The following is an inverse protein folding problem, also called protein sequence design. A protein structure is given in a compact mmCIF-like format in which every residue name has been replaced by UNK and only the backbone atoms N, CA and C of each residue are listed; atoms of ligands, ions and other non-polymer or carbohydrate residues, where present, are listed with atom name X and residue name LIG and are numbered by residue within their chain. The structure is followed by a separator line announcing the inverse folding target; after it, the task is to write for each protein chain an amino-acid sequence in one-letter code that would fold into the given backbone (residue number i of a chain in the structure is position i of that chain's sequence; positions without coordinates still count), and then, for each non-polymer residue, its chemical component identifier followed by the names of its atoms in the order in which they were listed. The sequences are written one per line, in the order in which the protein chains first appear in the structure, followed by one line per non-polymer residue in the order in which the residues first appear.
data_IF_895329171209
#
_entry.id   IF_895329171209
#
_cell.length_a   1.000
_cell.length_b   1.000
_cell.length_c   1.000
_cell.angle_alpha   90.00
_cell.angle_beta   90.00
_cell.angle_gamma   90.00
#
_symmetry.space_group_name_H-M   'P 1'
#
loop_
_entity.id
_entity.type
_entity.pdbx_description
1 polymer ?
#
# COMPACT_ATOMS: atom_id res chain seq x y z
N UNK A 1 12.38 24.28 -21.54
CA UNK A 1 11.98 23.60 -20.24
C UNK A 1 11.37 22.20 -20.59
N UNK A 2 10.80 22.15 -21.22
CA UNK A 2 9.75 20.76 -21.59
C UNK A 2 10.11 19.55 -21.82
N UNK A 3 11.48 19.69 -22.68
CA UNK A 3 12.44 18.31 -22.96
C UNK A 3 13.22 17.99 -21.39
N UNK A 4 13.80 18.86 -21.22
CA UNK A 4 14.80 17.92 -20.13
C UNK A 4 13.68 17.98 -18.90
N UNK A 5 12.20 17.91 -18.83
CA UNK A 5 11.06 17.39 -17.70
C UNK A 5 10.66 16.20 -18.27
N UNK A 6 10.64 16.33 -19.73
CA UNK A 6 10.07 14.64 -20.17
C UNK A 6 10.73 13.63 -19.99
N UNK A 7 12.05 14.19 -20.46
CA UNK A 7 12.68 12.68 -20.21
C UNK A 7 13.07 12.21 -18.87
N UNK A 8 12.55 12.52 -18.28
CA UNK A 8 12.53 11.72 -16.48
C UNK A 8 11.54 11.08 -16.30
N UNK A 9 10.65 11.25 -16.99
CA UNK A 9 8.93 10.17 -17.02
C UNK A 9 9.30 9.34 -17.43
N UNK A 10 10.05 8.66 -18.54
CA UNK A 10 10.65 7.41 -19.30
C UNK A 10 11.51 6.99 -18.32
N UNK A 11 12.56 7.44 -17.85
CA UNK A 11 13.54 7.16 -17.27
C UNK A 11 13.06 6.69 -15.84
N UNK A 12 12.09 7.17 -15.60
CA UNK A 12 12.25 6.91 -14.03
C UNK A 12 10.77 5.63 -13.95
N UNK A 13 10.34 5.68 -14.82
CA UNK A 13 9.55 4.21 -15.65
C UNK A 13 10.64 2.99 -16.27
N UNK A 14 11.50 3.53 -16.49
CA UNK A 14 12.78 2.51 -17.06
C UNK A 14 13.23 1.82 -15.58
N UNK A 15 13.54 2.36 -14.88
CA UNK A 15 13.79 1.93 -13.29
C UNK A 15 12.85 1.29 -12.42
N UNK A 16 11.20 1.36 -12.90
CA UNK A 16 10.36 0.50 -12.15
C UNK A 16 10.03 -0.50 -13.01
N UNK A 17 10.97 -1.11 -13.78
CA UNK A 17 10.93 -1.96 -15.25
C UNK A 17 9.18 -1.57 -15.65
N UNK A 18 9.16 -1.13 -16.14
CA UNK A 18 7.85 -0.42 -16.93
C UNK A 18 8.18 -0.32 -18.55
N UNK A 19 9.45 0.28 -18.44
CA UNK A 19 10.58 0.18 -20.20
C UNK A 19 11.61 -0.15 -20.14
N UNK A 20 11.87 -0.37 -21.46
CA UNK A 20 13.35 -0.93 -21.26
C UNK A 20 14.49 -0.22 -20.75
N UNK A 21 15.32 -0.73 -20.15
CA UNK A 21 16.25 -0.59 -19.33
C UNK A 21 17.17 0.80 -20.25
N UNK A 22 17.35 0.39 -21.53
CA UNK A 22 18.05 1.30 -22.11
C UNK A 22 17.73 2.74 -21.91
N UNK A 23 16.94 3.05 -21.60
CA UNK A 23 16.32 4.67 -20.72
C UNK A 23 16.25 5.02 -19.69
N UNK A 24 17.20 3.85 -19.29
CA UNK A 24 17.65 4.23 -17.65
C UNK A 24 19.14 4.41 -17.49
N UNK A 25 19.80 4.21 -18.55
CA UNK A 25 21.39 4.51 -18.49
C UNK A 25 21.71 6.36 -18.63
N UNK A 26 22.08 6.96 -17.38
CA UNK A 26 22.38 7.69 -17.04
C UNK A 26 24.03 8.48 -17.67
N UNK A 27 24.27 9.30 -17.89
CA UNK A 27 25.41 9.88 -18.29
C UNK A 27 26.44 9.97 -16.99
N UNK A 28 27.82 9.41 -16.74
CA UNK A 28 28.51 8.81 -15.62
C UNK A 28 28.84 10.85 -15.31
N UNK A 29 28.83 11.47 -15.81
CA UNK A 29 29.66 13.11 -16.21
C UNK A 29 28.45 14.10 -15.59
N UNK A 30 27.74 13.98 -16.12
CA UNK A 30 26.24 15.09 -16.37
C UNK A 30 25.08 14.36 -15.30
N UNK A 31 25.47 13.31 -15.12
CA UNK A 31 23.79 12.51 -14.49
C UNK A 31 22.85 12.58 -15.29
N UNK A 32 22.23 13.19 -16.31
CA UNK A 32 21.84 13.25 -17.31
C UNK A 32 21.27 11.78 -17.94
N UNK A 33 19.63 11.41 -18.25
CA UNK A 33 19.37 10.51 -18.81
C UNK A 33 19.11 10.58 -20.62
N UNK A 34 20.78 10.65 -21.05
CA UNK A 34 20.99 11.11 -22.84
C UNK A 34 19.83 10.05 -23.43
N UNK A 35 19.69 8.80 -23.49
CA UNK A 35 19.16 8.05 -24.24
C UNK A 35 17.39 8.89 -24.21
N UNK A 36 17.07 8.78 -23.14
CA UNK A 36 15.50 9.73 -23.22
C UNK A 36 15.90 11.06 -23.73
N UNK A 37 16.05 11.78 -23.56
CA UNK A 37 16.12 13.19 -23.70
C UNK A 37 16.72 13.09 -26.14
N UNK A 38 17.65 12.13 -26.66
CA UNK A 38 17.87 11.66 -27.51
C UNK A 38 16.26 11.29 -28.47
N UNK A 39 15.63 10.60 -27.83
CA UNK A 39 14.64 9.70 -27.88
C UNK A 39 12.99 10.90 -28.02
N UNK A 40 12.88 11.26 -26.95
CA UNK A 40 12.62 12.27 -26.63
C UNK A 40 12.59 13.79 -27.53
N UNK A 41 13.04 14.23 -27.95
CA UNK A 41 14.19 15.31 -28.76
C UNK A 41 13.49 14.37 -30.32
N UNK A 42 13.99 13.74 -30.99
CA UNK A 42 13.46 12.82 -32.15
C UNK A 42 12.45 12.69 -32.42
N UNK A 43 11.75 12.40 -31.43
CA UNK A 43 10.00 12.43 -31.87
C UNK A 43 9.23 13.55 -31.74
N UNK A 44 9.85 14.71 -30.99
CA UNK A 44 9.01 15.87 -31.18
C UNK A 44 9.48 16.78 -32.22
N UNK A 45 10.61 16.39 -32.60
CA UNK A 45 11.32 16.66 -34.20
C UNK A 45 10.26 16.46 -35.78
N UNK A 46 10.19 15.21 -35.49
CA UNK A 46 9.39 14.29 -36.06
C UNK A 46 7.97 14.94 -36.34
N UNK A 47 7.59 15.15 -35.09
CA UNK A 47 6.09 15.50 -34.82
C UNK A 47 5.92 16.66 -35.63
N UNK A 48 6.81 17.78 -35.44
CA UNK A 48 7.13 19.29 -35.66
C UNK A 48 6.75 19.29 -37.15
N UNK A 49 7.63 18.48 -37.97
CA UNK A 49 8.06 18.20 -39.23
C UNK A 49 6.99 17.84 -40.07
N UNK A 50 6.16 16.43 -39.50
CA UNK A 50 5.24 15.93 -40.40
C UNK A 50 3.57 16.59 -40.15
N UNK A 51 3.51 17.08 -38.80
CA UNK A 51 1.99 17.32 -38.53
C UNK A 51 1.56 18.87 -38.55
N UNK A 52 0.58 19.18 -38.68
CA UNK A 52 0.64 20.73 -38.51
C UNK A 52 -0.01 21.11 -37.27
N UNK A 53 0.78 22.70 -36.78
CA UNK A 53 1.26 22.86 -35.64
C UNK A 53 -0.83 23.03 -34.59
N UNK A 54 -1.70 23.07 -35.23
CA UNK A 54 -3.12 22.87 -35.02
C UNK A 54 -3.94 22.00 -34.54
N UNK A 55 -3.19 20.93 -34.92
CA UNK A 55 -3.72 19.18 -35.32
C UNK A 55 -3.00 18.95 -33.46
N UNK A 56 -1.70 18.91 -33.76
CA UNK A 56 -0.42 19.02 -32.31
C UNK A 56 -1.16 19.43 -31.30
N UNK A 57 -1.58 20.81 -31.34
CA UNK A 57 -2.48 20.69 -29.92
C UNK A 57 -3.28 20.52 -29.98
N UNK A 58 -4.43 20.37 -30.66
CA UNK A 58 -5.75 19.36 -30.08
C UNK A 58 -5.01 17.73 -29.91
N UNK A 59 -4.60 16.90 -30.48
CA UNK A 59 -3.87 15.89 -30.04
C UNK A 59 -3.49 15.97 -28.39
N UNK A 60 -2.36 16.53 -28.45
CA UNK A 60 -1.78 17.04 -26.95
C UNK A 60 -2.89 17.38 -26.05
N UNK A 61 -3.78 18.34 -26.10
CA UNK A 61 -4.75 18.53 -25.51
C UNK A 61 -5.81 17.91 -24.74
N UNK A 62 -6.05 16.80 -26.00
CA UNK A 62 -6.71 15.75 -25.59
C UNK A 62 -6.24 14.40 -24.78
N UNK A 63 -4.91 14.15 -24.54
CA UNK A 63 -4.13 13.07 -24.32
C UNK A 63 -3.61 14.08 -22.50
N UNK A 64 -3.65 15.25 -22.54
CA UNK A 64 -3.75 16.15 -21.31
C UNK A 64 -4.56 16.07 -20.55
N UNK A 65 -6.15 16.43 -21.02
CA UNK A 65 -7.21 15.87 -20.42
C UNK A 65 -7.54 14.65 -20.03
N UNK A 66 -6.72 13.79 -20.69
CA UNK A 66 -7.14 12.10 -20.26
C UNK A 66 -6.32 12.22 -19.25
N UNK A 67 -5.13 12.47 -18.93
CA UNK A 67 -3.93 12.57 -18.00
C UNK A 67 -4.48 12.53 -16.65
N UNK A 68 -4.96 13.93 -16.25
CA UNK A 68 -5.76 14.98 -15.30
C UNK A 68 -7.20 13.92 -15.01
N UNK A 69 -8.00 13.31 -15.66
CA UNK A 69 -9.11 12.60 -15.67
C UNK A 69 -8.66 11.51 -14.78
N UNK A 70 -7.38 10.72 -15.54
CA UNK A 70 -7.11 9.00 -14.72
C UNK A 70 -6.32 9.57 -13.16
N UNK A 71 -5.29 10.67 -13.09
CA UNK A 71 -5.00 11.52 -11.95
C UNK A 71 -6.31 11.38 -11.00
N UNK A 72 -7.25 12.87 -11.42
CA UNK A 72 -8.21 12.49 -10.19
C UNK A 72 -9.14 11.15 -9.62
N UNK A 73 -9.12 10.03 -10.89
CA UNK A 73 -9.55 8.59 -10.67
C UNK A 73 -8.71 7.80 -9.73
N UNK A 74 -7.41 7.92 -10.45
CA UNK A 74 -6.16 7.42 -8.96
C UNK A 74 -6.17 8.11 -7.63
N UNK A 75 -5.72 9.48 -7.70
CA UNK A 75 -6.30 9.73 -6.26
C UNK A 75 -7.39 9.63 -5.19
N UNK A 76 -8.40 9.48 -6.13
CA UNK A 76 -9.61 8.87 -5.44
C UNK A 76 -9.24 7.18 -4.91
N UNK A 77 -8.90 6.29 -5.92
CA UNK A 77 -8.62 5.09 -5.33
C UNK A 77 -7.47 5.08 -4.53
N UNK A 78 -6.70 5.95 -4.07
CA UNK A 78 -5.24 5.80 -3.42
C UNK A 78 -5.70 6.58 -2.12
N UNK A 79 -6.31 7.60 -1.86
CA UNK A 79 -7.01 8.00 -0.83
C UNK A 79 -8.38 7.07 -0.15
N UNK A 80 -8.71 6.36 -0.77
CA UNK A 80 -9.96 5.79 -0.47
C UNK A 80 -9.18 4.16 0.12
N UNK A 81 -8.28 3.75 -0.62
CA UNK A 81 -7.77 2.66 0.12
C UNK A 81 -6.82 2.27 1.06
N UNK A 82 -5.58 3.54 0.71
CA UNK A 82 -4.32 3.83 1.81
C UNK A 82 -4.73 4.47 2.72
N UNK A 83 -5.35 5.61 2.68
CA UNK A 83 -5.73 6.63 3.81
C UNK A 83 -6.41 5.86 4.70
N UNK A 84 -7.74 5.45 4.60
CA UNK A 84 -8.00 4.82 5.77
C UNK A 84 -7.91 3.42 6.33
N UNK A 85 -7.02 3.03 5.66
CA UNK A 85 -5.98 2.02 6.63
C UNK A 85 -5.06 3.00 7.92
N UNK A 86 -5.31 3.25 9.15
CA UNK A 86 -4.51 3.92 9.91
C UNK A 86 -4.12 2.50 10.56
N UNK A 87 -3.03 2.23 10.20
CA UNK A 87 -1.98 1.43 10.91
C UNK A 87 -0.82 1.14 9.67
N UNK A 88 -1.32 0.03 8.85
CA UNK A 88 -0.41 -0.92 7.77
C UNK A 88 0.36 -0.33 6.84
N UNK A 89 0.44 0.98 6.57
CA UNK A 89 1.14 1.74 5.43
C UNK A 89 2.02 2.94 5.28
N UNK A 90 2.83 2.95 6.14
CA UNK A 90 4.03 3.83 6.82
C UNK A 90 4.00 5.06 5.29
N UNK A 91 4.46 4.58 4.02
CA UNK A 91 4.80 5.51 3.22
C UNK A 91 3.41 6.47 2.15
N UNK A 92 2.50 6.59 2.45
CA UNK A 92 1.51 7.36 2.15
C UNK A 92 0.43 8.27 3.34
N UNK A 93 1.11 9.06 4.29
CA UNK A 93 0.39 9.85 5.13
C UNK A 93 0.64 11.06 4.18
N UNK A 94 -0.28 12.18 3.59
CA UNK A 94 -0.56 13.12 3.12
C UNK A 94 -0.25 14.08 4.16
N UNK A 95 0.57 15.37 4.37
CA UNK A 95 0.41 16.33 4.90
C UNK A 95 -0.92 17.36 4.58
N UNK A 96 -1.31 16.86 3.51
CA UNK A 96 -2.42 18.30 2.80
C UNK A 96 -3.18 17.05 2.28
N UNK A 97 -4.42 17.97 3.07
CA UNK A 97 -5.92 17.09 2.40
C UNK A 97 -6.91 18.10 1.64
N UNK A 98 -7.16 17.92 0.76
CA UNK A 98 -7.85 18.55 -0.85
C UNK A 98 -9.01 19.05 0.11
N UNK A 99 -9.29 20.15 0.07
CA UNK A 99 -10.85 21.04 0.92
C UNK A 99 -11.87 20.09 -0.08
N UNK A 100 -13.03 19.97 0.74
CA UNK A 100 -14.30 18.89 -0.27
C UNK A 100 -13.41 18.05 -1.05
N UNK A 101 -12.91 16.93 -0.29
CA UNK A 101 -12.34 15.47 -0.71
C UNK A 101 -13.89 14.22 -0.59
N UNK A 102 -14.43 13.87 -1.26
CA UNK A 102 -13.57 13.70 -3.25
C UNK A 102 -14.56 14.04 -4.06
N UNK A 103 -15.23 15.50 -3.39
CA UNK A 103 -15.77 16.12 -4.11
C UNK A 103 -15.17 17.01 -5.51
N UNK A 104 -14.27 17.49 -4.80
CA UNK A 104 -13.52 18.37 -6.27
C UNK A 104 -12.71 17.28 -7.13
N UNK A 105 -12.44 16.28 -6.49
CA UNK A 105 -12.25 15.07 -7.60
C UNK A 105 -12.92 14.30 -8.75
N UNK A 106 -14.32 14.17 -8.14
CA UNK A 106 -15.47 13.82 -8.58
C UNK A 106 -15.43 15.05 -10.01
N UNK A 107 -15.70 16.38 -9.41
CA UNK A 107 -15.93 17.86 -10.43
C UNK A 107 -14.86 17.48 -11.61
N UNK A 108 -13.57 17.43 -11.28
CA UNK A 108 -12.36 17.14 -12.25
C UNK A 108 -12.68 16.07 -13.16
N UNK A 109 -13.03 14.85 -12.68
CA UNK A 109 -13.18 13.75 -13.68
C UNK A 109 -14.34 13.77 -14.57
N UNK A 110 -15.87 14.56 -14.40
CA UNK A 110 -16.56 14.85 -15.14
C UNK A 110 -16.22 16.05 -16.05
N UNK A 111 -15.63 16.95 -15.12
CA UNK A 111 -15.23 18.71 -15.94
C UNK A 111 -14.43 17.72 -17.32
N UNK A 112 -13.46 16.72 -16.53
CA UNK A 112 -12.76 16.36 -17.88
C UNK A 112 -13.31 15.39 -18.92
N UNK A 113 -13.62 14.58 -18.36
CA UNK A 113 -14.85 14.08 -19.60
C UNK A 113 -15.58 15.24 -20.21
N UNK A 114 -16.58 15.89 -19.96
CA UNK A 114 -16.91 17.20 -20.42
C UNK A 114 -15.93 17.70 -21.50
N UNK A 115 -14.94 17.96 -21.21
CA UNK A 115 -13.92 18.94 -22.03
C UNK A 115 -13.52 18.26 -23.22
N UNK A 116 -13.61 16.53 -23.09
CA UNK A 116 -13.00 15.54 -23.94
C UNK A 116 -13.80 15.80 -24.79
N UNK A 117 -15.38 16.05 -24.53
CA UNK A 117 -16.24 15.60 -25.45
C UNK A 117 -16.41 17.04 -26.31
N UNK A 118 -16.15 17.90 -25.74
CA UNK A 118 -16.40 19.18 -26.47
C UNK A 118 -15.36 19.69 -27.65
N UNK A 119 -13.82 18.89 -27.26
CA UNK A 119 -12.86 19.21 -28.27
C UNK A 119 -13.28 18.68 -29.24
N UNK A 120 -13.74 17.53 -29.34
CA UNK A 120 -14.08 16.92 -31.07
C UNK A 120 -13.68 15.75 -30.98
N UNK A 121 -13.65 14.63 -32.09
CA UNK A 121 -13.07 13.57 -32.37
C UNK A 121 -11.26 13.54 -32.53
N UNK A 122 -11.02 14.91 -32.83
CA UNK A 122 -9.13 14.78 -32.91
C UNK A 122 -8.96 14.69 -31.49
N UNK A 123 -9.09 15.36 -30.40
CA UNK A 123 -8.48 15.24 -28.76
C UNK A 123 -9.04 13.71 -28.67
N UNK A 124 -9.76 12.87 -28.88
CA UNK A 124 -10.69 11.66 -28.25
C UNK A 124 -9.40 10.97 -29.26
N UNK A 125 -9.07 10.63 -30.54
CA UNK A 125 -8.50 10.23 -31.16
C UNK A 125 -6.64 10.34 -30.50
N UNK A 126 -6.21 11.36 -30.22
CA UNK A 126 -5.11 11.20 -29.47
C UNK A 126 -5.18 10.75 -27.82
N UNK A 127 -5.78 11.00 -27.42
CA UNK A 127 -6.06 10.11 -25.80
C UNK A 127 -6.01 9.29 -25.91
N UNK A 128 -7.14 8.27 -27.17
CA UNK A 128 -7.04 6.76 -27.10
C UNK A 128 -5.81 6.22 -28.10
N UNK A 129 -5.02 6.65 -29.10
CA UNK A 129 -4.10 6.28 -29.26
C UNK A 129 -2.82 5.90 -28.40
N UNK A 130 -2.69 7.38 -27.76
CA UNK A 130 -1.86 7.32 -26.35
C UNK A 130 -2.08 6.18 -25.03
N UNK A 131 -3.38 5.84 -25.23
CA UNK A 131 -3.78 4.69 -24.39
C UNK A 131 -3.32 3.13 -24.84
N UNK A 132 -3.35 3.34 -26.12
CA UNK A 132 -3.23 2.25 -27.07
C UNK A 132 -1.90 1.92 -26.80
N UNK A 133 -1.09 2.78 -27.31
CA UNK A 133 0.59 2.31 -26.97
C UNK A 133 0.70 2.16 -25.91
N UNK A 134 0.60 2.86 -24.64
CA UNK A 134 0.70 2.69 -23.45
C UNK A 134 0.18 1.01 -23.51
N UNK A 135 -0.39 0.43 -23.32
CA UNK A 135 -1.54 -0.43 -23.35
C UNK A 135 -0.72 -1.75 -24.34
N UNK A 136 0.03 -1.58 -25.29
CA UNK A 136 0.93 -2.22 -26.10
C UNK A 136 2.01 -2.24 -25.57
N UNK A 137 2.92 -1.37 -25.17
CA UNK A 137 4.12 -1.20 -24.49
C UNK A 137 4.20 -1.88 -23.04
N UNK A 138 3.07 -2.01 -22.21
CA UNK A 138 3.42 -2.55 -21.29
C UNK A 138 2.77 -4.80 -21.45
N UNK A 139 1.72 -4.60 -22.66
CA UNK A 139 1.88 -6.07 -22.90
C UNK A 139 2.90 -6.48 -23.51
N UNK A 140 3.80 -6.04 -23.95
CA UNK A 140 5.07 -6.12 -24.37
C UNK A 140 6.14 -6.73 -23.86
N UNK A 141 6.73 -5.74 -23.04
CA UNK A 141 7.71 -5.52 -22.01
C UNK A 141 7.25 -5.40 -20.19
N UNK A 142 6.11 -4.31 -20.02
CA UNK A 142 6.12 -4.62 -18.81
C UNK A 142 6.09 -5.63 -17.94
N UNK A 143 4.65 -6.36 -18.62
CA UNK A 143 4.06 -7.74 -18.32
C UNK A 143 5.42 -8.59 -17.39
N UNK A 144 6.25 -8.55 -18.38
CA UNK A 144 7.01 -9.63 -18.28
C UNK A 144 8.43 -9.62 -17.22
N UNK A 145 8.71 -8.07 -16.90
CA UNK A 145 9.91 -7.39 -15.93
C UNK A 145 9.08 -6.36 -14.80
N UNK A 146 7.53 -6.92 -14.64
CA UNK A 146 7.10 -5.94 -13.67
C UNK A 146 7.41 -6.62 -12.25
N UNK A 147 7.84 -6.29 -11.06
CA UNK A 147 7.91 -6.97 -9.88
C UNK A 147 6.54 -6.57 -8.70
N UNK A 148 6.02 -8.25 -8.90
CA UNK A 148 4.03 -8.01 -8.84
C UNK A 148 4.31 -7.33 -6.87
N UNK A 149 3.61 -6.35 -7.36
CA UNK A 149 3.00 -5.36 -5.62
C UNK A 149 1.89 -5.52 -6.21
N UNK A 150 0.75 -5.97 -4.80
CA UNK A 150 -1.02 -5.77 -4.70
C UNK A 150 -0.87 -4.59 -5.13
N UNK A 151 -1.51 -3.66 -6.28
CA UNK A 151 -2.11 -2.70 -6.38
C UNK A 151 -2.80 -2.26 -5.81
N UNK A 152 -3.14 -0.54 -5.18
CA UNK A 152 -4.09 -0.17 -4.72
C UNK A 152 -5.57 0.11 -5.03
N UNK A 153 -5.59 -0.42 -6.58
CA UNK A 153 -6.56 -0.34 -6.92
C UNK A 153 -7.17 -1.84 -6.76
N UNK A 154 -6.25 -3.43 -6.78
CA UNK A 154 -6.48 -4.41 -6.33
C UNK A 154 -7.05 -4.24 -5.30
N UNK A 155 -6.93 -3.73 -4.16
CA UNK A 155 -7.79 -3.41 -2.65
C UNK A 155 -8.92 -2.96 -2.76
N UNK A 156 -8.68 -1.77 -3.85
CA UNK A 156 -9.91 -1.02 -3.65
C UNK A 156 -11.71 -2.20 -4.26
N UNK A 157 -11.03 -2.90 -5.12
CA UNK A 157 -11.55 -3.79 -6.05
C UNK A 157 -12.33 -5.11 -4.86
N UNK A 158 -11.27 -5.61 -4.35
CA UNK A 158 -11.70 -6.65 -3.46
C UNK A 158 -12.87 -6.02 -2.23
N UNK A 159 -12.38 -4.81 -1.62
CA UNK A 159 -13.21 -4.37 -0.47
C UNK A 159 -14.53 -4.22 -1.38
N UNK A 160 -14.97 -3.44 -2.64
CA UNK A 160 -16.04 -3.07 -3.16
C UNK A 160 -16.93 -4.64 -3.74
N UNK A 161 -16.09 -5.31 -4.13
CA UNK A 161 -16.69 -6.82 -4.36
C UNK A 161 -16.94 -7.92 -3.18
N UNK A 162 -16.32 -7.67 -2.18
CA UNK A 162 -16.04 -8.60 -1.00
C UNK A 162 -16.23 -8.04 0.75
N UNK A 163 -16.89 -6.94 0.71
CA UNK A 163 -16.70 -5.81 1.87
C UNK A 163 -16.54 -6.62 3.61
N UNK A 164 -17.17 -7.94 3.41
CA UNK A 164 -16.45 -8.49 4.74
C UNK A 164 -15.47 -9.89 4.83
N UNK A 165 -15.15 -10.55 3.73
CA UNK A 165 -14.05 -10.98 3.84
C UNK A 165 -12.90 -10.75 3.73
N UNK A 166 -12.68 -9.69 3.69
CA UNK A 166 -10.93 -8.62 4.55
C UNK A 166 -10.67 -8.65 5.83
N UNK A 167 -11.52 -8.55 6.51
CA UNK A 167 -11.50 -7.97 8.06
C UNK A 167 -10.79 -9.26 8.32
N UNK A 168 -12.58 -10.61 8.65
CA UNK A 168 -11.63 -11.75 8.77
C UNK A 168 -10.06 -12.48 8.26
N UNK A 169 -9.88 -11.90 7.09
CA UNK A 169 -8.41 -12.12 6.77
C UNK A 169 -6.95 -11.48 6.86
N UNK A 170 -7.70 -10.03 7.64
CA UNK A 170 -6.69 -9.46 7.91
C UNK A 170 -6.59 -9.67 9.58
N UNK A 171 -7.46 -9.95 10.31
CA UNK A 171 -7.91 -10.51 11.52
C UNK A 171 -6.82 -11.78 11.45
N UNK A 172 -7.08 -12.74 10.73
CA UNK A 172 -6.67 -13.72 10.73
C UNK A 172 -5.20 -13.99 10.87
N UNK A 173 -4.82 -12.87 9.58
CA UNK A 173 -3.00 -12.45 9.85
C UNK A 173 -2.36 -11.82 11.06
N UNK A 174 -3.48 -11.00 11.68
CA UNK A 174 -2.99 -10.48 13.00
C UNK A 174 -2.61 -11.38 14.28
N UNK A 175 -3.74 -12.58 14.17
CA UNK A 175 -3.64 -13.42 15.24
C UNK A 175 -2.71 -14.20 14.80
N UNK A 176 -2.25 -14.69 13.82
CA UNK A 176 -1.51 -15.58 13.17
C UNK A 176 0.16 -14.45 13.48
N UNK A 177 -0.31 -13.94 13.08
CA UNK A 177 1.49 -12.81 13.50
C UNK A 177 1.87 -12.66 14.52
N UNK A 178 0.82 -12.82 15.90
CA UNK A 178 0.83 -12.36 17.19
C UNK A 178 1.03 -13.94 17.71
N UNK A 179 0.68 -15.16 17.07
CA UNK A 179 0.97 -16.33 17.53
C UNK A 179 2.40 -16.55 17.44
N UNK A 180 2.56 -16.31 15.93
CA UNK A 180 4.15 -16.81 15.63
C UNK A 180 5.34 -16.08 16.37
N UNK A 181 4.96 -14.48 16.96
CA UNK A 181 5.69 -13.96 17.92
C UNK A 181 5.57 -14.44 19.67
N UNK A 182 4.62 -15.20 19.98
CA UNK A 182 4.95 -15.98 21.24
C UNK A 182 5.40 -16.90 21.03
N UNK A 183 5.16 -17.83 20.04
CA UNK A 183 6.11 -18.85 19.95
C UNK A 183 7.38 -19.28 20.30
N UNK A 184 7.66 -19.64 21.12
CA UNK A 184 9.29 -20.47 21.49
C UNK A 184 10.19 -19.42 22.39
N UNK A 185 9.11 -19.32 23.50
CA UNK A 185 10.11 -17.58 24.26
C UNK A 185 11.40 -18.11 24.91
N UNK A 186 12.70 -17.56 24.64
CA UNK A 186 13.22 -17.70 26.15
C UNK A 186 12.91 -17.28 27.67
N UNK A 187 13.49 -18.29 28.25
CA UNK A 187 12.72 -18.19 29.57
C UNK A 187 13.17 -16.92 30.03
N UNK A 188 13.89 -15.93 29.70
CA UNK A 188 13.93 -14.43 30.19
C UNK A 188 12.70 -13.65 29.48
N UNK A 189 12.06 -14.18 28.71
CA UNK A 189 10.94 -13.40 27.61
C UNK A 189 9.58 -14.01 28.07
N UNK A 190 9.53 -15.70 28.80
CA UNK A 190 8.82 -16.02 29.25
C UNK A 190 8.31 -15.35 30.47
N UNK A 191 9.48 -14.97 31.62
CA UNK A 191 9.74 -14.56 32.44
C UNK A 191 8.71 -12.85 32.24
N UNK A 192 9.42 -12.01 31.65
CA UNK A 192 9.35 -10.88 31.35
C UNK A 192 7.61 -10.56 30.75
N UNK A 193 6.87 -10.91 29.87
CA UNK A 193 5.64 -11.55 29.80
C UNK A 193 4.90 -12.09 30.59
N UNK A 194 5.20 -13.03 31.59
CA UNK A 194 4.21 -13.66 32.79
C UNK A 194 4.52 -12.31 33.58
N UNK A 195 5.02 -11.87 34.10
CA UNK A 195 5.53 -10.44 34.72
C UNK A 195 4.65 -9.16 34.30
N UNK A 196 4.84 -9.34 33.12
CA UNK A 196 3.73 -7.67 32.34
C UNK A 196 2.09 -8.28 32.69
N UNK A 197 1.65 -9.51 32.52
CA UNK A 197 0.38 -9.65 32.43
C UNK A 197 -0.12 -10.22 33.71
N UNK A 198 0.51 -10.21 35.01
CA UNK A 198 0.36 -10.37 36.12
C UNK A 198 0.34 -8.75 36.55
N UNK A 199 1.49 -8.07 36.24
CA UNK A 199 1.30 -6.60 36.68
C UNK A 199 0.20 -6.10 35.96
N UNK A 200 -0.69 -6.10 34.87
CA UNK A 200 -1.65 -5.62 34.21
C UNK A 200 -2.77 -6.41 35.30
N UNK A 201 -3.18 -7.64 35.79
CA UNK A 201 -4.20 -7.70 36.15
C UNK A 201 -4.06 -6.47 37.52
N UNK A 202 -5.32 -6.08 37.75
CA UNK A 202 -5.59 -4.80 38.66
C UNK A 202 -6.64 -5.89 39.45
N UNK A 203 -6.36 -5.88 40.14
CA UNK A 203 -6.68 -7.25 41.33
C UNK A 203 -6.35 -8.41 41.68
N UNK A 204 -5.22 -9.07 41.40
CA UNK A 204 -4.82 -10.22 41.53
C UNK A 204 -5.49 -11.38 41.66
N UNK A 205 -6.42 -11.31 40.39
CA UNK A 205 -7.42 -12.18 40.07
C UNK A 205 -7.49 -13.70 39.13
N UNK A 206 -5.79 -13.22 38.76
CA UNK A 206 -5.17 -14.06 37.61
C UNK A 206 -6.11 -14.54 36.50
N UNK A 207 -6.64 -13.41 36.16
CA UNK A 207 -6.92 -13.33 34.77
C UNK A 207 -6.99 -12.13 34.86
N UNK A 208 -7.63 -11.66 32.90
CA UNK A 208 -7.17 -10.31 32.27
C UNK A 208 -8.55 -10.20 31.60
N UNK A 209 -9.14 -8.95 31.87
CA UNK A 209 -9.76 -8.27 30.80
C UNK A 209 -9.43 -7.79 29.75
N UNK A 210 -10.10 -7.37 28.81
CA UNK A 210 -10.00 -6.68 27.53
C UNK A 210 -8.19 -5.72 27.79
N UNK A 211 -8.85 -4.56 28.60
CA UNK A 211 -8.38 -3.60 28.82
C UNK A 211 -7.00 -3.64 29.98
N UNK A 212 -6.99 -4.83 30.89
CA UNK A 212 -5.74 -5.57 31.29
C UNK A 212 -4.71 -5.91 30.24
N UNK A 213 -5.41 -6.73 28.88
CA UNK A 213 -4.33 -7.43 28.49
C UNK A 213 -3.88 -6.55 27.09
N UNK A 214 -4.51 -5.57 26.58
CA UNK A 214 -4.53 -4.01 25.53
C UNK A 214 -2.90 -3.58 26.88
N UNK A 215 -3.20 -3.25 27.90
CA UNK A 215 -2.16 -2.26 28.83
C UNK A 215 -0.56 -3.57 29.29
N UNK A 216 -1.36 -4.73 29.21
CA UNK A 216 0.19 -5.55 29.19
C UNK A 216 1.05 -5.79 27.93
N UNK A 217 -0.04 -5.90 26.67
CA UNK A 217 0.82 -5.38 25.66
C UNK A 217 1.56 -4.62 25.10
N UNK A 218 0.90 -3.10 25.65
CA UNK A 218 1.91 -1.94 25.49
C UNK A 218 2.89 -1.93 26.00
N UNK A 219 2.89 -2.64 27.54
CA UNK A 219 3.80 -2.62 28.28
C UNK A 219 5.08 -3.17 27.89
N UNK A 220 5.19 -4.28 27.11
CA UNK A 220 5.83 -5.27 26.74
C UNK A 220 6.47 -4.22 25.24
N UNK A 221 5.85 -3.14 25.12
CA UNK A 221 6.10 -2.86 23.67
C UNK A 221 5.40 -3.21 22.45
N UNK A 222 5.02 -4.46 22.40
CA UNK A 222 4.29 -4.78 20.95
C UNK A 222 3.53 -3.44 20.24
N UNK A 223 3.91 -3.44 18.61
CA UNK A 223 3.02 -2.19 18.27
C UNK A 223 2.04 -2.78 17.07
N UNK A 224 1.06 -3.03 18.15
CA UNK A 224 -0.20 -3.57 17.64
C UNK A 224 -1.49 -2.46 17.81
N UNK A 225 -2.56 -2.13 17.19
CA UNK A 225 -3.54 -1.51 17.38
C UNK A 225 -4.41 -1.90 18.01
N UNK A 226 -5.50 -0.86 18.85
CA UNK A 226 -6.66 -1.63 20.28
C UNK A 226 -7.36 -2.73 19.71
N UNK A 227 -8.01 -2.71 17.74
CA UNK A 227 -8.97 -3.32 17.13
C UNK A 227 -8.44 -4.95 17.31
N UNK A 228 -7.17 -4.98 16.68
CA UNK A 228 -6.26 -6.42 16.72
C UNK A 228 -6.15 -6.82 17.82
N UNK A 229 -5.77 -5.76 18.86
CA UNK A 229 -5.78 -6.60 20.30
C UNK A 229 -7.11 -7.15 21.02
N UNK A 230 -8.05 -6.68 20.14
CA UNK A 230 -9.07 -7.34 20.92
C UNK A 230 -9.59 -8.35 20.36
N UNK A 231 -9.85 -8.38 18.83
CA UNK A 231 -9.46 -9.59 18.40
C UNK A 231 -8.76 -10.72 18.83
N UNK A 232 -7.59 -10.47 18.77
CA UNK A 232 -6.45 -11.59 19.59
C UNK A 232 -6.91 -11.92 21.27
N UNK A 233 -7.43 -11.10 21.77
CA UNK A 233 -8.09 -11.18 23.14
C UNK A 233 -9.69 -12.02 22.63
N UNK A 234 -10.41 -11.91 21.74
CA UNK A 234 -11.61 -13.10 21.17
C UNK A 234 -11.16 -14.55 20.99
N UNK A 235 -10.30 -14.36 20.28
CA UNK A 235 -9.44 -15.49 19.51
C UNK A 235 -9.23 -16.44 20.97
N UNK A 236 -8.39 -15.90 21.62
CA UNK A 236 -7.96 -16.48 23.40
C UNK A 236 -8.96 -16.70 23.96
N UNK A 237 -10.20 -16.49 23.87
CA UNK A 237 -10.96 -16.05 25.03
C UNK A 237 -12.05 -17.43 24.32
N UNK A 238 -11.52 -18.62 24.30
CA UNK A 238 -11.98 -20.09 23.69
C UNK A 238 -13.91 -20.01 24.35
N UNK A 239 -13.86 -19.69 25.87
CA UNK A 239 -15.04 -20.10 26.32
C UNK A 239 -15.78 -18.58 26.36
N UNK A 240 -15.63 -17.82 25.68
CA UNK A 240 -16.69 -16.31 25.67
C UNK A 240 -16.65 -15.90 26.67
N UNK A 241 -16.44 -15.89 27.71
CA UNK A 241 -16.37 -15.23 29.19
C UNK A 241 -15.79 -14.04 29.55
N UNK A 242 -15.24 -13.18 28.24
CA UNK A 242 -15.02 -12.10 28.37
C UNK A 242 -13.68 -11.75 29.28
N UNK A 243 -12.87 -13.06 29.66
CA UNK A 243 -11.53 -13.00 30.56
C UNK A 243 -10.85 -13.71 30.08
N UNK A 244 -9.61 -13.51 29.91
CA UNK A 244 -8.41 -14.43 29.51
C UNK A 244 -7.59 -14.91 30.91
N UNK A 245 -7.75 -16.37 31.41
CA UNK A 245 -6.94 -16.72 32.30
C UNK A 245 -5.12 -16.81 31.35
N UNK A 246 -4.20 -16.24 32.78
CA UNK A 246 -2.49 -15.72 32.21
C UNK A 246 -2.00 -16.98 32.01
N UNK A 247 -1.96 -18.15 32.49
CA UNK A 247 -1.64 -18.91 32.76
C UNK A 247 -1.39 -19.94 31.46
N UNK A 248 -3.08 -19.99 31.10
CA UNK A 248 -3.87 -20.30 29.98
C UNK A 248 -3.56 -20.12 28.76
N UNK A 249 -3.44 -18.84 28.58
CA UNK A 249 -3.10 -17.96 27.62
C UNK A 249 -1.56 -18.12 27.02
N UNK A 250 -0.74 -18.29 28.26
CA UNK A 250 0.71 -18.12 27.53
C UNK A 250 1.10 -19.56 27.66
N UNK A 251 0.25 -20.62 28.13
CA UNK A 251 0.66 -22.19 27.41
C UNK A 251 -0.19 -22.05 26.25
N UNK A 252 -1.47 -21.99 25.72
CA UNK A 252 -1.59 -21.86 24.30
C UNK A 252 -0.79 -21.10 23.65
N UNK A 253 -0.40 -20.11 23.79
CA UNK A 253 0.42 -18.88 22.69
C UNK A 253 2.12 -19.43 22.53
N UNK A 254 2.71 -20.25 23.63
CA UNK A 254 3.76 -20.15 23.65
C UNK A 254 4.46 -21.91 23.28
N UNK A 255 3.71 -22.54 23.41
CA UNK A 255 3.55 -24.10 22.84
C UNK A 255 5.03 -24.59 21.86
N UNK A 256 5.85 -24.91 21.67
CA UNK A 256 6.40 -25.74 22.31
C UNK A 256 7.45 -25.39 23.38
N UNK A 257 6.90 -25.64 24.42
CA UNK A 257 8.14 -25.03 25.77
C UNK A 257 8.48 -26.24 26.58
N UNK A 258 9.48 -27.20 26.10
CA UNK A 258 9.39 -28.52 26.64
C UNK A 258 10.43 -28.57 27.42
N UNK A 259 9.74 -29.15 29.28
CA UNK A 259 9.62 -28.76 30.58
C UNK A 259 10.16 -30.04 31.22
N UNK A 260 11.71 -30.23 30.70
CA UNK A 260 12.49 -31.74 30.72
C UNK A 260 14.00 -31.28 31.53
N UNK A 261 13.79 -29.80 31.42
CA UNK A 261 15.64 -29.57 32.16
C UNK A 261 15.55 -28.73 33.51
N UNK A 262 14.42 -29.11 34.15
CA UNK A 262 14.74 -28.31 35.69
C UNK A 262 14.88 -28.91 36.62
N UNK A 263 14.93 -30.37 36.27
CA UNK A 263 15.07 -31.47 36.96
C UNK A 263 16.98 -31.08 37.37
N UNK A 264 17.54 -30.22 38.19
CA UNK A 264 18.87 -30.33 38.17
C UNK A 264 19.71 -29.23 39.86
N UNK A 265 18.63 -28.53 40.72
CA UNK A 265 19.32 -28.26 42.06
C UNK A 265 18.16 -28.33 42.96
N UNK A 266 18.26 -29.49 43.73
CA UNK A 266 18.89 -28.94 45.40
C UNK A 266 18.63 -30.41 46.10
N UNK A 267 20.07 -30.48 46.91
CA UNK A 267 20.52 -31.07 47.55
C UNK A 267 20.43 -30.95 49.16
#
# INVERSE_FOLDING_TARGET
SGVLASSRFGFAMARDNLLPQALEDVNPQFETPHVAILITGALMAGAIVWLPVEEIAKLVSGVQIMVFTLICFALIVLRTTVYREEGENRWYRPKYETPLYPWMQIWGICGGAYLLYTMGSNAAIGASATAIVGILIYFSYGRYHVIDQRTPYQRFKSRLMMPNSEHHADTARSIEGFRVLMKHPSQDEHNRRAAAFHAADMGGKNHLTLLEFQRAMFALGYDYNEDDLREIFHAADENEDGVLDIDQFLDHFEEDFDIDSTAGTEK
#
